data_IF_260313984896
#
_entry.id   IF_260313984896
#
_cell.length_a   1.000
_cell.length_b   1.000
_cell.length_c   1.000
_cell.angle_alpha   90.00
_cell.angle_beta   90.00
_cell.angle_gamma   90.00
#
_symmetry.space_group_name_H-M   'P 1'
#
loop_
_entity.id
_entity.type
_entity.pdbx_description
1 polymer ?
#
# COMPACT_ATOMS: atom_id res chain seq x y z
N UNK A 1 9.89 6.42 0.66
CA UNK A 1 8.88 5.34 -0.40
C UNK A 1 7.87 6.03 -1.08
N UNK A 2 8.12 5.42 -2.47
CA UNK A 2 7.07 6.32 -3.29
C UNK A 2 6.04 5.24 -3.88
N UNK A 3 4.80 5.59 -3.89
CA UNK A 3 3.56 5.16 -4.92
C UNK A 3 3.48 5.38 -5.95
N UNK A 4 4.83 6.65 -6.67
CA UNK A 4 4.86 6.78 -8.54
C UNK A 4 4.05 7.01 -9.13
N UNK A 5 3.06 7.79 -8.02
CA UNK A 5 1.57 8.43 -8.53
C UNK A 5 0.49 7.52 -8.67
N UNK A 6 0.16 6.63 -7.69
CA UNK A 6 -0.68 5.82 -7.72
C UNK A 6 -1.06 5.69 -6.13
N UNK A 7 -2.38 5.44 -5.62
CA UNK A 7 -3.14 5.96 -4.48
C UNK A 7 -2.71 5.24 -3.21
N UNK A 8 -2.76 3.87 -3.51
CA UNK A 8 -2.58 2.82 -2.68
C UNK A 8 -1.72 1.58 -3.48
N UNK A 9 -0.48 0.86 -3.21
CA UNK A 9 0.04 0.22 -3.97
C UNK A 9 0.25 -1.17 -2.78
N UNK A 10 -0.43 -2.64 -3.54
CA UNK A 10 -0.47 -3.42 -2.49
C UNK A 10 0.53 -4.78 -3.09
N UNK A 11 1.19 -5.21 -1.92
CA UNK A 11 2.72 -6.38 -2.21
C UNK A 11 2.21 -7.39 -1.56
N UNK A 12 3.01 -8.49 -2.06
CA UNK A 12 3.37 -10.01 -1.67
C UNK A 12 4.18 -10.97 -2.21
N UNK A 13 5.01 -11.44 -1.43
CA UNK A 13 6.56 -12.06 -1.69
C UNK A 13 6.09 -13.01 -2.37
N UNK A 14 7.47 -13.39 -3.49
CA UNK A 14 6.86 -14.39 -4.41
C UNK A 14 7.28 -15.85 -3.26
N UNK A 15 7.93 -16.08 -2.60
CA UNK A 15 8.22 -16.94 -1.62
C UNK A 15 6.77 -17.44 -0.92
N UNK A 16 5.99 -17.01 -0.75
CA UNK A 16 4.93 -17.03 -0.11
C UNK A 16 4.19 -17.43 -1.16
N UNK A 17 3.69 -17.00 -2.22
CA UNK A 17 3.08 -17.62 -3.70
C UNK A 17 3.53 -18.41 -3.92
N UNK A 18 4.39 -18.96 -4.21
CA UNK A 18 5.34 -20.08 -4.86
C UNK A 18 4.67 -21.00 -3.75
N UNK A 19 4.91 -21.33 -2.20
CA UNK A 19 4.63 -22.10 -1.44
C UNK A 19 3.41 -22.61 -1.76
N UNK A 20 2.26 -21.85 -1.67
CA UNK A 20 0.76 -21.89 -2.39
C UNK A 20 0.54 -22.34 -3.56
N UNK A 21 0.97 -21.60 -4.41
CA UNK A 21 1.47 -22.37 -5.82
C UNK A 21 1.52 -23.54 -6.14
N UNK A 22 2.76 -24.32 -5.79
CA UNK A 22 3.36 -25.66 -5.54
C UNK A 22 2.03 -26.53 -5.24
N UNK A 23 2.09 -26.30 -3.76
CA UNK A 23 0.60 -27.31 -3.18
C UNK A 23 -0.39 -27.32 -3.93
N UNK A 24 -1.01 -26.09 -4.61
CA UNK A 24 -1.82 -26.03 -5.58
C UNK A 24 -1.74 -27.00 -6.74
N UNK A 25 -0.77 -26.95 -7.35
CA UNK A 25 -0.18 -28.24 -8.68
C UNK A 25 -0.24 -29.09 -8.15
N UNK A 26 0.54 -29.33 -6.98
CA UNK A 26 0.41 -30.75 -6.80
C UNK A 26 -1.13 -31.27 -5.67
N UNK A 27 -1.68 -30.52 -5.18
CA UNK A 27 -3.15 -31.55 -4.59
C UNK A 27 -3.82 -31.41 -5.16
N UNK A 28 -3.71 -30.58 -6.48
CA UNK A 28 -5.20 -31.28 -7.37
C UNK A 28 -4.61 -32.23 -8.77
N UNK A 29 -3.16 -32.14 -8.39
CA UNK A 29 -2.69 -33.20 -9.47
C UNK A 29 -2.67 -32.54 -10.93
N UNK A 30 -2.32 -31.48 -10.83
CA UNK A 30 -2.92 -30.58 -12.69
C UNK A 30 -2.10 -31.31 -13.62
N UNK A 31 -3.03 -31.88 -14.65
CA UNK A 31 -2.58 -32.68 -15.85
C UNK A 31 -3.29 -31.87 -17.16
N UNK A 32 -2.70 -31.48 -18.47
CA UNK A 32 -2.11 -31.34 -19.25
C UNK A 32 -2.47 -32.22 -20.37
N UNK A 33 -3.73 -32.08 -20.99
CA UNK A 33 -3.69 -33.03 -22.21
C UNK A 33 -4.25 -32.05 -23.42
N UNK A 34 -3.64 -32.45 -24.67
CA UNK A 34 -4.36 -32.17 -26.12
C UNK A 34 -3.83 -32.79 -26.81
N UNK A 35 -4.84 -33.25 -27.73
CA UNK A 35 -4.90 -34.09 -28.93
C UNK A 35 -5.81 -33.50 -30.13
N UNK A 36 -4.75 -33.91 -31.32
CA UNK A 36 -5.04 -33.48 -32.71
C UNK A 36 -5.12 -34.25 -34.08
N UNK A 37 -6.54 -35.22 -33.92
CA UNK A 37 -6.10 -36.51 -34.76
C UNK A 37 -6.17 -36.39 -35.58
N UNK A 38 -6.51 -35.24 -36.70
CA UNK A 38 -6.10 -35.04 -37.68
C UNK A 38 -4.72 -34.57 -38.64
N UNK A 39 -3.71 -34.26 -37.27
CA UNK A 39 -2.07 -33.86 -37.87
C UNK A 39 -1.85 -34.73 -36.73
N UNK A 40 -2.26 -36.04 -36.18
CA UNK A 40 -1.47 -37.10 -35.64
C UNK A 40 -0.77 -36.46 -34.47
N UNK A 41 -1.35 -35.97 -33.61
CA UNK A 41 -0.31 -35.00 -32.57
C UNK A 41 -1.11 -35.25 -31.44
N UNK A 42 -0.48 -35.70 -30.43
CA UNK A 42 -0.97 -35.49 -28.98
C UNK A 42 -0.13 -35.18 -27.66
N UNK A 43 -0.61 -34.54 -26.33
CA UNK A 43 0.36 -34.48 -25.95
C UNK A 43 -0.39 -34.73 -23.79
N UNK A 44 0.64 -34.95 -23.41
CA UNK A 44 0.25 -35.42 -22.06
C UNK A 44 1.21 -34.87 -20.93
N UNK A 45 0.73 -34.50 -20.33
CA UNK A 45 1.76 -33.52 -19.35
C UNK A 45 1.25 -33.27 -17.80
N UNK A 46 1.74 -33.87 -16.72
CA UNK A 46 1.48 -33.99 -15.03
C UNK A 46 2.74 -33.28 -14.78
N UNK A 47 2.19 -32.06 -14.12
CA UNK A 47 3.78 -31.14 -13.34
C UNK A 47 3.58 -31.72 -11.99
N UNK A 48 4.85 -31.54 -11.29
CA UNK A 48 5.13 -32.00 -10.23
C UNK A 48 5.21 -30.33 -9.10
N UNK A 49 5.18 -29.68 -9.73
CA UNK A 49 4.59 -28.04 -8.63
C UNK A 49 5.07 -26.96 -9.84
N UNK A 50 4.47 -26.07 -9.72
CA UNK A 50 4.44 -24.69 -10.42
C UNK A 50 5.70 -23.92 -9.50
N UNK A 51 6.53 -23.20 -9.96
CA UNK A 51 7.17 -22.16 -9.22
C UNK A 51 7.78 -20.92 -10.13
N UNK A 52 7.46 -19.61 -9.78
CA UNK A 52 7.55 -18.21 -9.91
C UNK A 52 9.01 -18.20 -10.10
N UNK A 53 9.82 -17.31 -10.80
CA UNK A 53 10.71 -16.82 -10.42
C UNK A 53 11.43 -15.66 -11.16
N UNK A 54 12.64 -15.29 -10.67
CA UNK A 54 12.89 -13.52 -11.68
C UNK A 54 12.42 -13.39 -13.03
N UNK A 55 12.70 -12.23 -13.50
CA UNK A 55 12.94 -11.93 -14.73
C UNK A 55 11.42 -11.87 -15.25
N UNK A 56 10.31 -12.14 -14.62
CA UNK A 56 8.94 -11.39 -15.24
C UNK A 56 8.99 -9.97 -15.58
N UNK A 57 8.42 -9.94 -16.50
CA UNK A 57 7.79 -8.35 -17.07
C UNK A 57 6.18 -7.73 -16.93
N UNK A 58 6.54 -6.83 -16.31
CA UNK A 58 5.08 -6.28 -16.17
C UNK A 58 3.82 -6.76 -15.61
N UNK A 59 3.03 -7.50 -16.59
CA UNK A 59 1.60 -8.31 -16.51
C UNK A 59 2.20 -9.56 -16.17
N UNK A 60 3.36 -10.06 -16.76
CA UNK A 60 3.71 -11.32 -17.00
C UNK A 60 4.46 -11.58 -15.76
N UNK A 61 4.07 -12.88 -14.84
CA UNK A 61 5.10 -14.44 -14.67
C UNK A 61 6.23 -15.07 -15.26
N UNK A 62 7.38 -14.95 -14.89
CA UNK A 62 8.20 -16.13 -15.25
C UNK A 62 7.71 -17.57 -14.18
N UNK A 63 7.60 -18.13 -15.04
CA UNK A 63 7.24 -19.49 -14.01
C UNK A 63 8.25 -20.74 -14.86
N UNK A 64 8.75 -21.87 -13.85
CA UNK A 64 9.49 -23.05 -14.52
C UNK A 64 8.23 -23.80 -14.19
N UNK A 65 7.41 -24.62 -15.11
CA UNK A 65 7.12 -25.94 -14.51
C UNK A 65 7.19 -27.19 -14.88
N UNK A 66 8.03 -27.81 -14.45
CA UNK A 66 8.50 -29.10 -14.12
C UNK A 66 7.62 -30.11 -14.72
N UNK A 67 7.93 -31.20 -15.52
CA UNK A 67 6.74 -31.77 -15.73
C UNK A 67 7.08 -33.57 -15.41
N UNK A 68 7.04 -33.93 -14.29
CA UNK A 68 6.77 -35.26 -13.38
C UNK A 68 6.78 -36.61 -14.29
N UNK A 69 5.94 -36.61 -15.21
CA UNK A 69 5.58 -37.44 -16.34
C UNK A 69 5.00 -37.19 -17.37
N UNK A 70 5.17 -37.74 -18.60
CA UNK A 70 3.93 -37.39 -19.73
C UNK A 70 5.14 -37.62 -21.01
N UNK A 71 4.32 -37.26 -22.24
CA UNK A 71 5.26 -37.61 -23.53
C UNK A 71 4.46 -36.99 -24.17
N UNK A 72 4.77 -36.80 -25.49
CA UNK A 72 3.95 -36.10 -26.56
C UNK A 72 4.18 -36.77 -28.11
N UNK A 73 3.40 -37.14 -29.29
CA UNK A 73 3.29 -37.85 -30.38
C UNK A 73 2.94 -36.44 -31.21
N UNK A 74 3.90 -36.88 -32.47
CA UNK A 74 4.19 -36.88 -33.77
C UNK A 74 4.22 -37.07 -34.56
N UNK A 75 3.73 -37.54 -35.94
CA UNK A 75 3.72 -38.61 -37.06
C UNK A 75 4.45 -40.02 -36.74
N UNK A 76 3.70 -40.47 -35.26
CA UNK A 76 4.02 -41.88 -34.77
C UNK A 76 5.21 -42.12 -34.23
N UNK A 77 5.55 -41.29 -34.30
CA UNK A 77 6.91 -40.82 -33.10
C UNK A 77 6.88 -40.23 -31.53
N UNK A 78 6.81 -41.27 -30.60
CA UNK A 78 6.79 -40.83 -28.97
C UNK A 78 8.16 -40.22 -28.63
N UNK A 79 7.91 -39.10 -27.75
CA UNK A 79 8.76 -38.49 -27.27
C UNK A 79 8.35 -38.29 -25.96
N UNK A 80 9.66 -38.97 -25.13
CA UNK A 80 9.14 -38.80 -23.39
C UNK A 80 9.37 -37.59 -22.73
N UNK A 81 8.72 -36.91 -21.77
CA UNK A 81 8.58 -35.68 -21.13
C UNK A 81 8.97 -35.86 -19.64
N UNK A 82 8.98 -36.75 -19.16
CA UNK A 82 9.82 -37.16 -17.43
C UNK A 82 11.14 -36.41 -17.20
N UNK A 83 10.84 -35.27 -16.56
CA UNK A 83 11.88 -34.53 -15.99
C UNK A 83 12.25 -32.95 -17.16
N UNK A 84 11.39 -32.90 -18.00
CA UNK A 84 11.19 -31.78 -18.89
C UNK A 84 11.04 -30.46 -18.44
N UNK A 85 11.79 -29.63 -17.96
CA UNK A 85 11.54 -28.33 -17.48
C UNK A 85 11.18 -26.92 -18.47
N UNK A 86 10.44 -26.86 -18.37
CA UNK A 86 10.00 -25.54 -19.65
C UNK A 86 10.18 -24.29 -18.62
N UNK A 87 10.53 -23.05 -19.18
CA UNK A 87 10.19 -21.65 -18.43
C UNK A 87 9.15 -21.09 -19.16
N UNK A 88 8.39 -20.77 -18.87
CA UNK A 88 7.36 -19.99 -19.69
C UNK A 88 7.02 -18.40 -18.73
N UNK A 89 6.29 -17.56 -19.83
CA UNK A 89 5.85 -16.14 -19.27
C UNK A 89 4.57 -16.67 -19.03
N UNK A 90 3.28 -15.94 -18.42
CA UNK A 90 2.30 -16.01 -18.51
C UNK A 90 1.84 -14.85 -17.81
N UNK A 91 1.03 -14.40 -18.39
CA UNK A 91 0.00 -13.28 -18.28
C UNK A 91 -0.89 -13.56 -17.22
N UNK A 92 -0.95 -12.16 -16.33
CA UNK A 92 -1.99 -12.60 -15.13
C UNK A 92 -2.82 -10.77 -15.45
N UNK A 93 -4.02 -11.48 -15.12
CA UNK A 93 -5.11 -10.63 -15.48
C UNK A 93 -6.56 -10.83 -14.38
N UNK A 94 -7.18 -10.06 -14.32
CA UNK A 94 -8.28 -9.44 -13.36
C UNK A 94 -9.43 -9.92 -14.00
N UNK A 95 -10.02 -11.04 -13.14
CA UNK A 95 -11.10 -11.18 -13.70
C UNK A 95 -12.36 -11.18 -13.08
N UNK A 96 -13.56 -11.18 -13.09
CA UNK A 96 -14.80 -10.72 -12.65
C UNK A 96 -15.35 -12.02 -12.16
N UNK A 97 -15.79 -11.80 -10.76
CA UNK A 97 -16.49 -13.41 -10.27
C UNK A 97 -17.59 -13.26 -10.41
N UNK A 98 -18.09 -14.11 -11.01
CA UNK A 98 -19.83 -14.78 -11.42
C UNK A 98 -20.69 -15.09 -10.23
N UNK A 99 -20.53 -14.67 -9.30
CA UNK A 99 -21.48 -14.68 -8.09
C UNK A 99 -21.33 -12.81 -7.67
N UNK A 100 -20.01 -12.49 -7.79
CA UNK A 100 -20.20 -11.21 -6.70
C UNK A 100 -19.54 -10.36 -7.47
N UNK A 101 -20.11 -9.52 -8.48
CA UNK A 101 -19.64 -8.18 -9.03
C UNK A 101 -18.40 -7.49 -8.43
N UNK A 102 -18.31 -7.45 -7.42
CA UNK A 102 -17.64 -6.29 -6.14
C UNK A 102 -16.25 -7.02 -6.24
N UNK A 103 -16.16 -8.35 -6.71
CA UNK A 103 -15.08 -9.28 -6.38
C UNK A 103 -14.25 -9.34 -7.52
N UNK A 104 -13.11 -8.90 -7.85
CA UNK A 104 -11.99 -8.72 -8.74
C UNK A 104 -11.22 -10.16 -8.14
N UNK A 105 -10.41 -11.36 -8.88
CA UNK A 105 -9.92 -12.33 -8.95
C UNK A 105 -8.42 -12.24 -9.71
N UNK A 106 -7.27 -11.86 -9.53
CA UNK A 106 -6.45 -12.04 -10.23
C UNK A 106 -5.43 -13.89 -10.60
N UNK A 107 -6.12 -13.88 -11.43
CA UNK A 107 -5.37 -15.09 -12.17
C UNK A 107 -4.26 -15.02 -13.47
N UNK A 108 -4.32 -16.38 -13.46
CA UNK A 108 -3.40 -16.60 -15.07
C UNK A 108 -4.45 -16.30 -16.48
N UNK A 109 -3.91 -15.55 -17.22
CA UNK A 109 -4.83 -15.40 -18.63
C UNK A 109 -3.88 -16.35 -19.65
N UNK A 110 -4.74 -17.59 -20.08
CA UNK A 110 -3.89 -17.92 -21.06
C UNK A 110 -4.43 -17.76 -22.74
N UNK A 111 -5.21 -16.56 -22.87
CA UNK A 111 -5.20 -16.03 -23.97
C UNK A 111 -5.83 -16.81 -25.64
N UNK A 112 -5.84 -17.10 -26.25
CA UNK A 112 -6.26 -17.55 -27.15
C UNK A 112 -5.24 -18.06 -27.83
N UNK A 113 -4.78 -18.53 -29.08
CA UNK A 113 -3.41 -19.18 -30.32
C UNK A 113 -3.06 -17.85 -30.96
N UNK A 114 -4.08 -16.46 -31.23
CA UNK A 114 -3.62 -15.28 -31.68
C UNK A 114 -2.85 -14.39 -30.32
N UNK A 115 -2.86 -14.77 -29.21
CA UNK A 115 -2.80 -14.00 -28.42
C UNK A 115 -1.23 -13.95 -27.67
N UNK A 116 -0.47 -13.54 -27.52
CA UNK A 116 0.99 -13.59 -26.71
C UNK A 116 1.01 -13.80 -25.28
N UNK A 117 0.01 -14.42 -24.58
CA UNK A 117 -0.50 -13.94 -23.27
C UNK A 117 0.37 -15.08 -22.52
N UNK A 118 0.60 -16.14 -23.54
CA UNK A 118 2.20 -16.94 -23.07
C UNK A 118 3.06 -17.38 -23.80
N UNK A 119 4.45 -17.33 -23.15
CA UNK A 119 5.52 -16.95 -24.18
C UNK A 119 5.92 -18.37 -23.35
N UNK A 120 7.11 -19.06 -24.54
CA UNK A 120 8.08 -19.72 -24.10
C UNK A 120 9.45 -19.16 -24.11
N UNK A 121 10.30 -19.30 -22.82
CA UNK A 121 11.54 -18.59 -22.78
C UNK A 121 12.74 -19.55 -22.79
N UNK A 122 12.59 -20.94 -21.94
CA UNK A 122 12.96 -22.23 -22.37
C UNK A 122 12.32 -23.26 -22.82
N UNK A 123 12.43 -24.04 -23.22
CA UNK A 123 11.32 -25.30 -23.88
C UNK A 123 11.85 -26.63 -22.78
N UNK A 124 13.07 -27.06 -22.39
CA UNK A 124 13.68 -27.27 -21.67
C UNK A 124 14.77 -26.71 -20.62
N UNK A 125 15.00 -26.66 -19.63
CA UNK A 125 15.83 -26.19 -19.39
C UNK A 125 17.51 -27.52 -18.64
N UNK A 126 16.82 -28.38 -18.88
CA UNK A 126 17.45 -29.50 -18.74
C UNK A 126 18.05 -30.10 -19.64
N UNK A 127 18.03 -29.83 -21.14
CA UNK A 127 18.32 -29.97 -22.60
C UNK A 127 18.08 -31.04 -22.72
N UNK A 128 17.01 -31.66 -22.58
CA UNK A 128 16.89 -33.65 -23.57
C UNK A 128 15.91 -32.87 -24.41
N UNK A 129 15.27 -32.09 -24.91
CA UNK A 129 14.88 -31.88 -26.18
C UNK A 129 15.86 -30.76 -26.84
N UNK A 130 15.60 -31.32 -27.86
CA UNK A 130 16.47 -30.59 -29.25
C UNK A 130 15.72 -30.73 -30.70
N UNK A 131 16.44 -30.11 -31.58
CA UNK A 131 16.00 -29.88 -33.09
C UNK A 131 14.53 -29.93 -32.94
N UNK A 132 14.14 -30.92 -33.60
CA UNK A 132 12.29 -31.35 -34.49
C UNK A 132 11.76 -31.46 -32.99
N UNK A 133 12.36 -32.15 -31.74
CA UNK A 133 11.65 -32.38 -30.97
C UNK A 133 11.41 -31.13 -29.94
N UNK A 134 11.93 -30.08 -30.39
CA UNK A 134 11.65 -29.04 -29.09
C UNK A 134 10.92 -28.06 -29.73
N UNK A 135 10.83 -28.30 -31.28
CA UNK A 135 9.84 -27.31 -32.30
C UNK A 135 8.44 -27.98 -31.85
N UNK A 136 8.65 -29.03 -32.06
CA UNK A 136 7.19 -29.84 -32.02
C UNK A 136 6.39 -29.87 -30.49
N UNK A 137 7.64 -29.67 -29.38
CA UNK A 137 6.83 -29.40 -28.06
C UNK A 137 6.42 -27.93 -27.74
N UNK A 138 7.73 -27.20 -27.85
CA UNK A 138 6.95 -25.78 -27.81
C UNK A 138 5.85 -25.48 -28.75
N UNK A 139 5.28 -25.81 -29.82
CA UNK A 139 3.96 -25.51 -30.24
C UNK A 139 2.52 -26.68 -29.20
N UNK A 140 2.84 -28.18 -28.90
CA UNK A 140 2.47 -28.46 -28.21
C UNK A 140 1.69 -27.75 -27.11
N UNK A 141 2.88 -27.48 -26.53
CA UNK A 141 3.07 -27.06 -25.10
C UNK A 141 1.50 -25.68 -24.80
N UNK A 142 1.91 -24.83 -25.83
CA UNK A 142 1.27 -23.53 -26.09
C UNK A 142 -0.50 -24.14 -26.11
N UNK A 143 -1.04 -25.29 -27.35
CA UNK A 143 -1.67 -25.61 -27.20
C UNK A 143 -2.52 -26.10 -25.65
N UNK A 144 -1.64 -27.30 -25.54
CA UNK A 144 -2.32 -27.71 -24.31
C UNK A 144 -2.65 -26.76 -22.92
N UNK A 145 -1.43 -26.18 -22.93
CA UNK A 145 -2.37 -24.72 -21.37
C UNK A 145 -3.64 -23.90 -22.27
N UNK A 146 -3.68 -23.55 -23.60
CA UNK A 146 -4.95 -23.17 -23.91
C UNK A 146 -6.30 -23.82 -24.14
N UNK A 147 -5.85 -25.35 -24.23
CA UNK A 147 -7.31 -26.42 -24.19
C UNK A 147 -7.28 -26.89 -22.82
N UNK A 148 -6.40 -26.61 -21.95
CA UNK A 148 -7.09 -27.10 -20.28
C UNK A 148 -7.06 -25.69 -19.51
N UNK A 149 -7.26 -23.99 -19.86
CA UNK A 149 -7.22 -23.79 -19.09
C UNK A 149 -8.33 -23.20 -17.74
N UNK A 150 -9.73 -24.29 -18.28
CA UNK A 150 -10.15 -24.42 -16.76
C UNK A 150 -9.87 -25.39 -15.91
N UNK A 151 -8.85 -25.83 -16.11
CA UNK A 151 -8.29 -26.49 -15.26
C UNK A 151 -7.62 -25.53 -14.19
N UNK A 152 -6.86 -25.11 -14.33
CA UNK A 152 -6.13 -24.07 -13.64
C UNK A 152 -6.73 -22.50 -13.49
N UNK A 153 -7.46 -22.71 -11.55
CA UNK A 153 -8.14 -21.73 -11.06
C UNK A 153 -7.68 -21.08 -10.12
N UNK A 154 -6.09 -21.33 -9.92
CA UNK A 154 -5.53 -20.47 -8.94
C UNK A 154 -5.52 -19.31 -8.99
N UNK A 155 -5.69 -18.94 -7.59
CA UNK A 155 -6.32 -16.73 -7.39
C UNK A 155 -4.84 -16.26 -6.63
N UNK A 156 -4.33 -15.48 -7.28
CA UNK A 156 -3.55 -14.75 -7.11
C UNK A 156 -3.64 -14.01 -5.54
N UNK A 157 -4.54 -12.99 -6.04
CA UNK A 157 -5.36 -12.37 -5.44
C UNK A 157 -6.81 -12.20 -5.47
N UNK A 158 -7.27 -11.79 -4.43
CA UNK A 158 -8.93 -11.30 -4.19
C UNK A 158 -8.75 -10.21 -4.17
N UNK A 159 -9.56 -9.07 -4.92
CA UNK A 159 -9.54 -7.60 -4.70
C UNK A 159 -11.21 -7.57 -4.43
N UNK A 160 -11.32 -6.74 -3.37
CA UNK A 160 -12.98 -6.09 -2.87
C UNK A 160 -12.71 -4.83 -3.83
N UNK A 161 -13.99 -4.63 -4.27
CA UNK A 161 -13.65 -3.05 -5.34
C UNK A 161 -14.47 -2.17 -4.36
N UNK A 162 -15.88 -3.29 -3.11
CA UNK A 162 -16.51 -2.28 -2.06
C UNK A 162 -16.62 -2.54 -0.96
N UNK A 163 -15.78 -2.19 0.17
CA UNK A 163 -15.01 -3.00 1.56
C UNK A 163 -15.58 -2.05 2.79
N UNK A 164 -15.56 -2.42 3.56
CA UNK A 164 -16.16 -1.50 5.04
C UNK A 164 -15.30 -0.51 5.22
N UNK A 165 -13.60 0.01 4.74
CA UNK A 165 -13.34 1.20 4.42
C UNK A 165 -12.82 1.71 3.31
N UNK A 166 -14.41 2.57 3.04
CA UNK A 166 -14.55 2.74 1.88
C UNK A 166 -13.86 3.54 1.22
N UNK A 167 -12.74 4.62 1.65
CA UNK A 167 -11.86 5.54 1.25
C UNK A 167 -10.47 4.39 0.53
N UNK A 168 -10.63 3.20 0.83
CA UNK A 168 -9.70 2.24 -0.18
C UNK A 168 -9.93 1.67 -1.01
N UNK A 169 -11.81 2.01 -1.60
CA UNK A 169 -12.08 1.29 -2.26
C UNK A 169 -11.56 1.19 -3.59
N UNK A 170 -10.99 0.61 -4.34
CA UNK A 170 -10.11 1.13 -5.94
C UNK A 170 -11.16 0.97 -6.64
N UNK A 171 -10.76 2.08 -7.73
CA UNK A 171 -11.69 2.54 -9.25
C UNK A 171 -11.27 1.75 -10.29
N UNK A 172 -10.14 1.71 -10.36
CA UNK A 172 -8.79 1.26 -11.68
C UNK A 172 -7.55 0.67 -10.52
N UNK A 173 -7.29 -0.16 -11.27
CA UNK A 173 -6.05 -1.14 -11.04
C UNK A 173 -5.11 -1.64 -11.98
N UNK A 174 -4.04 -1.84 -11.70
CA UNK A 174 -3.22 -2.86 -12.23
C UNK A 174 -2.27 -4.14 -11.52
N UNK A 175 -1.94 -5.10 -12.14
CA UNK A 175 -0.73 -6.05 -11.44
C UNK A 175 0.60 -5.64 -12.35
N UNK A 176 1.76 -5.82 -11.20
CA UNK A 176 3.22 -5.63 -11.86
C UNK A 176 3.76 -6.50 -10.97
N UNK A 177 4.75 -7.55 -11.65
CA UNK A 177 5.65 -7.79 -11.61
C UNK A 177 6.96 -7.39 -11.22
N UNK A 178 7.76 -7.48 -9.70
CA UNK A 178 8.75 -6.79 -9.26
C UNK A 178 10.23 -7.91 -9.41
N UNK A 179 11.26 -7.67 -9.96
CA UNK A 179 12.03 -8.77 -9.49
C UNK A 179 13.50 -7.55 -9.58
N UNK A 180 14.02 -7.59 -7.91
CA UNK A 180 15.18 -7.22 -7.35
C UNK A 180 16.25 -7.08 -8.44
N UNK A 181 16.93 -6.45 -8.28
CA UNK A 181 18.24 -6.73 -8.80
C UNK A 181 19.84 -7.10 -8.84
N UNK A 182 19.45 -7.78 -7.07
CA UNK A 182 19.91 -8.09 -6.15
C UNK A 182 20.08 -9.49 -5.49
N UNK A 183 19.16 -10.39 -6.44
CA UNK A 183 18.83 -12.08 -6.47
C UNK A 183 17.91 -11.76 -5.70
N UNK A 184 17.53 -11.24 -5.03
CA UNK A 184 16.29 -11.05 -3.65
C UNK A 184 15.46 -11.85 -4.52
N UNK A 185 14.08 -12.64 -3.17
CA UNK A 185 12.88 -12.57 -3.85
C UNK A 185 12.17 -11.82 -4.33
N UNK A 186 11.76 -11.65 -5.84
CA UNK A 186 10.40 -11.36 -6.35
C UNK A 186 9.62 -11.03 -5.68
N UNK A 187 8.53 -10.33 -6.35
CA UNK A 187 7.32 -10.07 -5.58
C UNK A 187 5.79 -9.18 -6.59
N UNK A 188 5.10 -9.92 -5.96
CA UNK A 188 3.70 -9.54 -7.16
C UNK A 188 3.20 -8.09 -6.31
N UNK A 189 2.86 -6.74 -7.39
CA UNK A 189 2.05 -5.95 -6.91
C UNK A 189 1.35 -5.54 -7.36
N UNK A 190 0.08 -4.91 -7.07
CA UNK A 190 -1.14 -4.59 -7.19
C UNK A 190 -1.56 -3.39 -7.23
N UNK A 191 -1.32 -2.24 -8.29
CA UNK A 191 -1.27 -0.60 -7.87
C UNK A 191 -2.96 -0.64 -8.55
N UNK A 192 -3.09 0.93 -7.47
CA UNK A 192 -4.39 1.60 -7.43
C UNK A 192 -4.37 2.52 -7.20
N UNK A 193 -5.68 3.14 -7.30
CA UNK A 193 -6.36 4.27 -7.41
C UNK A 193 -7.51 4.57 -7.51
N UNK A 194 -7.84 5.30 -6.18
CA UNK A 194 -9.19 5.37 -5.55
C UNK A 194 -10.57 6.35 -6.06
N UNK A 195 -10.01 6.59 -7.40
CA UNK A 195 -10.70 7.74 -8.06
C UNK A 195 -10.86 7.33 -9.77
N UNK A 196 -11.57 8.06 -10.67
CA UNK A 196 -11.93 8.15 -11.62
C UNK A 196 -10.70 8.29 -12.89
N UNK A 197 -9.77 9.02 -12.11
CA UNK A 197 -8.64 10.02 -12.76
C UNK A 197 -7.69 9.05 -13.60
N UNK A 198 -7.33 9.84 -14.87
CA UNK A 198 -6.81 8.62 -15.54
C UNK A 198 -5.77 8.04 -15.04
N UNK A 199 -5.27 6.59 -15.51
CA UNK A 199 -3.97 5.94 -15.35
C UNK A 199 -3.32 5.51 -16.55
N UNK A 200 -3.84 6.10 -17.53
CA UNK A 200 -2.73 5.94 -19.10
C UNK A 200 -1.23 6.28 -18.67
N UNK A 201 -0.83 7.40 -17.87
CA UNK A 201 0.57 7.87 -18.13
C UNK A 201 1.47 7.23 -16.89
N UNK A 202 0.44 6.78 -16.01
CA UNK A 202 1.24 6.35 -14.52
C UNK A 202 2.32 4.99 -15.03
N UNK A 203 3.52 5.12 -14.91
CA UNK A 203 4.36 4.03 -14.69
C UNK A 203 3.83 3.07 -13.63
N UNK A 204 4.11 1.77 -13.97
CA UNK A 204 3.84 0.63 -12.98
C UNK A 204 5.60 0.23 -12.43
N UNK A 205 5.96 0.93 -11.87
CA UNK A 205 7.28 1.18 -11.41
C UNK A 205 6.77 1.11 -9.93
N UNK A 206 7.43 0.22 -8.85
CA UNK A 206 7.07 -0.12 -7.29
C UNK A 206 8.81 0.00 -6.94
N UNK A 207 7.90 0.31 -5.50
CA UNK A 207 8.91 0.74 -4.74
C UNK A 207 9.20 -0.11 -3.86
N UNK A 208 10.41 -1.13 -4.06
CA UNK A 208 10.56 -2.74 -3.22
C UNK A 208 11.10 -2.55 -2.13
N UNK A 209 10.84 -1.41 -1.56
CA UNK A 209 10.95 -1.42 0.29
C UNK A 209 9.67 -1.47 1.19
N UNK A 210 8.72 -1.53 0.18
CA UNK A 210 7.76 -2.04 0.43
C UNK A 210 7.14 -3.52 1.17
N UNK A 211 7.91 -4.21 0.94
CA UNK A 211 8.54 -5.74 1.27
C UNK A 211 9.99 -5.67 2.43
N UNK A 212 10.14 -4.64 2.25
CA UNK A 212 11.67 -3.99 3.09
C UNK A 212 11.68 -5.51 4.52
N UNK A 213 12.72 -5.64 5.40
CA UNK A 213 12.55 -6.11 6.54
C UNK A 213 11.97 -7.51 6.56
N UNK A 214 12.32 -8.28 5.08
CA UNK A 214 11.47 -9.93 4.80
C UNK A 214 10.19 -9.83 5.69
N UNK A 215 9.58 -9.10 5.17
CA UNK A 215 7.84 -9.52 5.21
C UNK A 215 7.81 -9.90 3.44
N UNK A 216 6.10 -10.85 4.51
CA UNK A 216 5.84 -11.67 3.49
C UNK A 216 4.79 -10.32 2.49
N UNK A 217 3.94 -9.15 3.09
CA UNK A 217 2.64 -8.36 2.91
C UNK A 217 3.23 -7.40 2.95
N UNK A 218 2.81 -6.42 2.35
CA UNK A 218 3.00 -4.54 2.63
C UNK A 218 1.92 -3.98 1.33
N UNK A 219 1.58 -3.17 2.19
CA UNK A 219 0.79 -2.23 1.71
C UNK A 219 1.13 -0.44 1.88
N UNK A 220 1.49 0.36 0.61
CA UNK A 220 2.01 1.51 0.91
C UNK A 220 0.73 2.04 0.39
N UNK A 221 0.15 3.25 1.14
CA UNK A 221 -0.52 4.56 1.26
C UNK A 221 0.21 6.08 0.48
N UNK A 222 -0.37 6.90 -0.44
CA UNK A 222 -0.33 7.55 -0.85
C UNK A 222 -0.40 8.62 0.55
N UNK A 223 0.70 9.69 0.63
CA UNK A 223 0.53 11.16 1.16
C UNK A 223 -0.74 11.71 1.71
N UNK A 224 -1.34 11.86 0.69
CA UNK A 224 -2.75 12.66 0.55
C UNK A 224 -4.08 11.36 1.21
N UNK A 225 -3.65 10.63 0.60
CA UNK A 225 -4.30 9.39 1.94
C UNK A 225 -4.26 9.44 3.40
N UNK A 226 -3.21 8.84 3.83
CA UNK A 226 -2.61 9.09 4.52
C UNK A 226 -3.30 10.60 5.84
N UNK A 227 -3.14 11.46 4.86
CA UNK A 227 -3.22 12.97 5.40
C UNK A 227 -4.79 12.94 5.96
N UNK A 228 -5.45 12.85 4.98
CA UNK A 228 -6.65 12.71 4.68
C UNK A 228 -7.71 11.76 6.02
N UNK A 229 -6.99 10.46 5.81
CA UNK A 229 -7.74 9.27 6.41
C UNK A 229 -7.47 8.71 7.87
N UNK A 230 -6.32 9.19 8.15
CA UNK A 230 -5.32 8.66 9.06
C UNK A 230 -4.94 9.96 9.65
N UNK A 231 -4.60 11.06 9.56
CA UNK A 231 -4.39 12.06 10.11
C UNK A 231 -5.33 13.04 10.86
N UNK A 232 -5.95 14.25 9.78
CA UNK A 232 -7.42 14.33 9.81
C UNK A 232 -7.96 14.05 10.94
N UNK A 233 -8.48 12.72 10.85
CA UNK A 233 -9.29 12.98 12.15
C UNK A 233 -8.59 12.48 13.21
N UNK A 234 -7.72 12.41 13.85
CA UNK A 234 -6.97 11.99 15.09
C UNK A 234 -6.34 13.66 15.68
N UNK A 235 -5.83 14.64 14.58
CA UNK A 235 -5.31 15.96 14.66
C UNK A 235 -5.60 16.71 15.45
N UNK A 236 -6.85 16.52 16.23
CA UNK A 236 -7.85 17.47 17.16
C UNK A 236 -7.72 16.96 18.39
N UNK A 237 -7.46 15.40 18.67
CA UNK A 237 -7.87 14.93 19.88
C UNK A 237 -7.06 15.57 21.29
N UNK A 238 -6.57 16.21 21.30
CA UNK A 238 -5.78 17.09 22.17
C UNK A 238 -6.29 18.43 22.43
N UNK A 239 -6.80 18.62 21.53
CA UNK A 239 -7.08 20.12 21.44
C UNK A 239 -8.42 20.56 22.33
N UNK A 240 -9.19 19.61 22.95
CA UNK A 240 -9.95 19.90 23.35
C UNK A 240 -11.70 19.94 22.68
N UNK A 241 -12.61 19.92 23.46
CA UNK A 241 -13.79 20.05 22.63
C UNK A 241 -14.38 20.91 21.43
N UNK A 242 -13.62 22.35 21.64
CA UNK A 242 -13.98 23.19 21.04
C UNK A 242 -13.71 22.99 19.28
N UNK A 243 -12.42 22.06 19.00
CA UNK A 243 -11.80 21.91 18.17
C UNK A 243 -12.15 20.64 17.67
N UNK A 244 -12.18 20.25 16.54
CA UNK A 244 -12.66 19.20 15.80
C UNK A 244 -11.91 19.06 13.82
N UNK A 245 -12.47 17.93 13.42
CA UNK A 245 -11.89 17.55 12.42
C UNK A 245 -12.95 18.60 11.28
N UNK A 246 -13.78 18.99 11.58
CA UNK A 246 -14.59 19.65 10.63
C UNK A 246 -13.44 21.30 10.51
N UNK A 247 -13.15 21.60 11.46
CA UNK A 247 -12.30 22.85 11.16
C UNK A 247 -11.27 22.94 10.38
N UNK A 248 -11.04 22.07 10.27
CA UNK A 248 -9.34 21.88 9.23
C UNK A 248 -10.21 21.55 7.90
N UNK A 249 -9.39 21.48 6.62
CA UNK A 249 -9.34 21.44 5.48
C UNK A 249 -8.10 20.34 4.74
N UNK A 250 -8.21 19.34 4.26
CA UNK A 250 -6.80 19.05 3.21
C UNK A 250 -6.99 19.93 1.86
N UNK A 251 -5.88 20.17 1.69
CA UNK A 251 -5.82 21.23 0.21
C UNK A 251 -4.43 20.21 -0.33
N UNK A 252 -4.90 19.89 -1.41
CA UNK A 252 -4.22 18.83 -2.46
C UNK A 252 -2.77 19.38 -3.01
N UNK A 253 -1.85 19.45 -3.41
CA UNK A 253 -0.48 19.87 -3.41
C UNK A 253 -0.35 18.53 -5.06
N UNK A 254 -0.48 17.44 -5.28
CA UNK A 254 -0.83 17.03 -6.66
C UNK A 254 -2.26 15.78 -6.22
N UNK A 255 -1.93 14.66 -7.39
CA UNK A 255 -3.17 13.82 -7.02
C UNK A 255 -2.65 13.08 -5.75
N UNK A 256 -1.10 12.80 -5.58
CA UNK A 256 -1.01 11.65 -4.42
C UNK A 256 -0.60 12.51 -3.12
N UNK A 257 -0.50 13.78 -2.96
CA UNK A 257 0.11 14.81 -1.69
C UNK A 257 -0.86 15.83 -1.19
N UNK A 258 -0.43 16.47 -0.25
CA UNK A 258 -1.41 16.95 0.17
C UNK A 258 -1.20 17.48 1.83
N UNK A 259 -1.38 18.68 2.53
CA UNK A 259 -1.42 19.56 3.25
C UNK A 259 -2.41 19.89 4.48
N UNK A 260 -2.53 20.37 5.43
CA UNK A 260 -3.93 20.68 6.35
C UNK A 260 -4.00 22.01 6.63
N UNK A 261 -4.73 22.47 6.56
CA UNK A 261 -5.09 24.09 6.88
C UNK A 261 -6.31 24.00 7.82
N UNK A 262 -6.48 25.34 8.52
CA UNK A 262 -7.43 25.08 9.49
C UNK A 262 -8.81 25.95 8.30
N UNK A 263 -9.80 25.88 8.02
CA UNK A 263 -10.74 26.87 7.61
C UNK A 263 -11.60 27.19 8.46
N UNK A 264 -11.15 27.61 10.08
CA UNK A 264 -12.58 28.28 10.83
C UNK A 264 -11.06 28.20 12.16
N UNK A 265 -11.71 29.64 13.12
CA UNK A 265 -10.84 29.92 13.71
C UNK A 265 -10.70 28.78 14.97
N UNK A 266 -9.61 28.06 15.41
CA UNK A 266 -9.60 26.96 16.26
C UNK A 266 -9.49 27.75 18.04
N UNK A 267 -10.90 27.39 18.71
CA UNK A 267 -11.04 28.05 19.52
C UNK A 267 -10.71 27.17 20.98
N UNK A 268 -9.14 27.58 21.48
CA UNK A 268 -8.93 26.43 22.43
C UNK A 268 -9.27 26.36 24.09
N UNK A 269 -9.40 25.18 24.51
CA UNK A 269 -9.90 25.11 25.88
C UNK A 269 -9.15 26.14 26.88
N UNK A 270 -10.06 26.42 27.76
CA UNK A 270 -9.57 27.55 28.99
C UNK A 270 -8.41 26.82 29.69
N UNK A 271 -7.64 27.87 29.81
CA UNK A 271 -6.55 27.52 30.39
C UNK A 271 -6.61 28.50 31.99
N UNK A 272 -6.30 27.74 33.23
CA UNK A 272 -6.32 28.12 33.89
C UNK A 272 -4.85 29.06 34.72
N UNK A 273 -4.76 30.09 34.97
CA UNK A 273 -4.01 31.02 35.26
C UNK A 273 -3.84 31.64 36.34
N UNK A 274 -3.54 31.52 37.79
CA UNK A 274 -4.23 32.07 39.38
C UNK A 274 -5.73 31.40 39.49
N UNK A 275 -6.66 32.70 39.41
CA UNK A 275 -7.94 32.63 39.50
C UNK A 275 -8.43 32.57 37.86
N UNK A 276 -8.68 33.01 37.05
CA UNK A 276 -9.25 33.43 36.14
C UNK A 276 -8.66 32.18 34.77
N UNK A 277 -9.76 32.07 34.04
CA UNK A 277 -9.43 31.22 32.54
C UNK A 277 -9.35 31.76 31.44
N UNK A 278 -8.09 31.56 31.02
CA UNK A 278 -7.71 32.15 29.95
C UNK A 278 -8.25 31.28 28.19
N UNK A 279 -8.69 31.91 27.02
CA UNK A 279 -9.02 31.13 26.47
C UNK A 279 -8.20 31.82 24.92
N UNK A 280 -7.22 30.95 24.29
CA UNK A 280 -6.42 31.19 23.36
C UNK A 280 -7.41 31.11 22.05
N UNK A 281 -7.25 31.63 20.94
CA UNK A 281 -7.64 31.27 19.49
C UNK A 281 -6.24 31.07 18.43
N UNK A 282 -6.40 30.36 17.83
CA UNK A 282 -5.51 29.84 16.62
C UNK A 282 -6.31 30.61 15.30
N UNK A 283 -6.08 31.49 14.74
CA UNK A 283 -6.52 32.16 13.72
C UNK A 283 -5.92 31.45 12.05
N UNK A 284 -4.67 30.89 12.39
CA UNK A 284 -4.29 30.43 11.36
C UNK A 284 -3.39 28.96 11.93
N UNK A 285 -3.13 27.81 11.06
CA UNK A 285 -3.07 26.73 11.12
C UNK A 285 -2.35 25.84 9.95
N UNK A 286 -1.50 25.56 10.18
CA UNK A 286 -0.88 24.66 8.79
C UNK A 286 -0.08 23.32 8.94
N UNK A 287 -0.19 22.61 8.09
CA UNK A 287 0.78 20.88 9.09
C UNK A 287 0.39 20.84 7.49
N UNK A 288 2.15 20.03 7.82
CA UNK A 288 2.92 19.55 6.15
C UNK A 288 3.83 18.07 6.44
N UNK A 289 3.98 17.70 5.55
CA UNK A 289 4.57 16.70 5.70
C UNK A 289 6.15 17.23 5.37
N UNK A 290 7.04 16.29 6.48
CA UNK A 290 8.32 17.27 6.18
C UNK A 290 9.46 15.78 6.60
N UNK A 291 10.71 15.77 5.71
CA UNK A 291 11.61 14.77 5.86
C UNK A 291 11.28 13.96 5.83
N UNK A 292 10.18 13.08 5.04
CA UNK A 292 9.25 11.82 5.04
C UNK A 292 8.71 11.48 6.05
N UNK A 293 9.09 11.66 7.57
CA UNK A 293 8.76 10.79 8.79
C UNK A 293 8.40 12.28 9.67
N UNK A 294 8.10 12.83 9.34
CA UNK A 294 7.88 14.15 10.45
C UNK A 294 6.95 14.85 9.89
N UNK A 295 6.27 15.49 10.97
CA UNK A 295 5.15 16.91 10.53
C UNK A 295 5.51 17.98 10.62
N UNK A 296 5.40 18.78 9.83
CA UNK A 296 6.24 20.39 10.36
C UNK A 296 4.49 21.23 10.69
N UNK A 297 4.13 21.68 11.82
CA UNK A 297 2.79 22.57 11.93
C UNK A 297 3.49 24.40 12.27
N UNK A 298 3.23 24.44 11.66
CA UNK A 298 3.10 26.26 11.79
C UNK A 298 1.44 26.53 12.15
N UNK A 299 1.97 27.17 13.18
CA UNK A 299 0.51 28.22 13.56
C UNK A 299 0.26 29.65 14.24
N UNK A 300 -0.50 30.51 14.14
CA UNK A 300 -0.02 32.04 14.84
C UNK A 300 -1.46 31.89 15.32
N UNK A 301 -1.49 32.96 16.35
CA UNK A 301 -3.04 32.65 17.27
C UNK A 301 -3.01 34.17 18.19
N UNK A 302 -3.77 34.65 18.95
CA UNK A 302 -4.01 35.58 19.71
C UNK A 302 -4.40 34.38 21.50
N UNK A 303 -4.02 35.56 22.50
CA UNK A 303 -4.82 35.25 23.68
C UNK A 303 -4.92 36.16 24.08
N UNK A 304 -6.34 36.79 25.20
CA UNK A 304 -6.52 37.82 25.28
C UNK A 304 -6.57 37.84 27.20
N UNK A 305 -6.31 38.99 28.04
CA UNK A 305 -6.71 39.01 29.07
C UNK A 305 -7.63 39.02 29.79
N UNK A 306 -8.68 37.64 30.10
CA UNK A 306 -10.01 37.78 30.34
C UNK A 306 -10.42 38.41 31.43
N UNK A 307 -11.36 39.18 31.16
CA UNK A 307 -11.74 41.17 32.16
C UNK A 307 -11.13 42.02 31.75
N UNK A 308 -10.11 41.80 30.76
CA UNK A 308 -9.57 42.69 30.49
C UNK A 308 -8.80 43.13 28.91
N UNK A 309 -9.99 42.88 28.05
CA UNK A 309 -9.22 42.21 26.53
C UNK A 309 -8.65 43.23 25.36
N UNK A 310 -8.50 44.67 26.18
CA UNK A 310 -7.48 45.37 25.56
C UNK A 310 -6.44 44.94 25.40
N UNK A 311 -5.99 44.05 26.26
CA UNK A 311 -4.82 43.63 26.46
C UNK A 311 -4.40 42.34 26.10
N UNK A 312 -3.39 41.82 25.33
CA UNK A 312 -3.22 40.54 24.49
C UNK A 312 -2.08 40.48 24.07
N UNK A 313 -1.96 38.83 23.53
CA UNK A 313 -0.60 38.75 23.14
C UNK A 313 -1.13 38.11 22.04
N UNK A 314 -0.39 38.38 20.33
CA UNK A 314 0.13 37.43 19.51
C UNK A 314 1.14 36.33 19.72
N UNK A 315 0.64 35.55 19.35
CA UNK A 315 1.90 34.38 19.51
C UNK A 315 2.20 33.52 18.06
N UNK A 316 3.18 32.70 17.54
CA UNK A 316 3.16 31.68 16.61
C UNK A 316 4.33 30.76 17.16
N UNK A 317 3.70 29.25 16.59
CA UNK A 317 4.46 28.46 17.32
C UNK A 317 4.87 27.48 15.59
N UNK A 318 6.29 26.98 15.15
CA UNK A 318 6.33 26.33 14.61
C UNK A 318 7.53 24.61 15.35
N UNK A 319 6.58 24.10 14.77
CA UNK A 319 6.25 22.49 15.81
C UNK A 319 6.97 21.23 14.54
N UNK A 320 8.25 20.16 14.98
CA UNK A 320 8.46 19.60 14.19
C UNK A 320 8.04 18.13 15.10
N UNK A 321 6.85 17.42 14.46
CA UNK A 321 6.68 16.28 15.11
C UNK A 321 6.44 14.92 14.48
N UNK A 322 7.93 13.87 14.77
CA UNK A 322 8.10 12.90 14.59
C UNK A 322 6.90 12.24 14.40
N UNK A 323 6.70 10.51 13.60
CA UNK A 323 6.21 9.77 13.62
C UNK A 323 7.10 8.53 14.36
N UNK A 324 5.74 7.96 15.37
CA UNK A 324 6.81 6.62 15.77
C UNK A 324 5.37 5.28 15.71
N UNK A 325 6.55 4.45 15.31
CA UNK A 325 5.16 3.23 15.92
C UNK A 325 6.31 2.24 17.02
N UNK A 326 5.15 1.95 18.07
CA UNK A 326 5.46 0.98 18.53
C UNK A 326 5.44 -0.21 18.83
N UNK A 327 5.68 -0.84 18.59
CA UNK A 327 5.65 -2.88 17.93
C UNK A 327 5.52 -3.72 18.63
N UNK A 328 5.54 -2.90 20.46
CA UNK A 328 5.23 -3.79 21.44
C UNK A 328 4.06 -3.48 22.07
N UNK A 329 3.20 -2.06 21.94
CA UNK A 329 2.30 -1.38 22.02
C UNK A 329 1.21 -1.49 21.13
N UNK A 330 1.45 -1.92 19.83
CA UNK A 330 0.98 -1.79 18.80
C UNK A 330 0.42 -0.22 18.44
N UNK A 331 1.19 1.08 19.01
CA UNK A 331 0.59 2.15 19.33
C UNK A 331 1.02 3.25 17.64
N UNK A 332 0.89 3.70 17.02
CA UNK A 332 1.30 5.04 16.19
C UNK A 332 0.87 5.89 16.98
N UNK A 333 1.86 6.96 17.09
CA UNK A 333 1.72 8.19 17.09
C UNK A 333 2.72 9.11 16.68
N UNK A 334 2.50 10.65 16.82
CA UNK A 334 3.49 11.45 16.68
C UNK A 334 3.88 12.14 17.91
N UNK A 335 5.41 12.29 17.80
CA UNK A 335 5.22 13.14 19.26
C UNK A 335 5.32 14.44 19.18
N UNK A 336 4.98 15.13 20.81
CA UNK A 336 5.50 16.02 21.00
C UNK A 336 6.37 16.54 21.01
N UNK A 337 7.20 17.37 19.81
CA UNK A 337 8.57 18.65 19.68
C UNK A 337 8.65 19.21 21.39
N UNK A 338 10.01 18.62 21.86
CA UNK A 338 10.18 19.25 22.60
C UNK A 338 11.26 20.40 22.60
N UNK A 339 11.67 20.45 21.16
CA UNK A 339 12.50 22.24 20.65
C UNK A 339 11.29 22.96 20.12
N UNK A 340 10.09 22.79 20.03
CA UNK A 340 9.34 24.22 19.14
C UNK A 340 9.82 25.06 19.31
N UNK A 341 9.88 25.74 18.35
CA UNK A 341 10.31 27.09 18.23
C UNK A 341 8.88 28.33 18.54
N UNK A 342 8.61 29.15 19.33
CA UNK A 342 8.05 29.91 19.54
C UNK A 342 8.38 31.12 20.03
N UNK A 343 7.38 32.12 19.38
CA UNK A 343 7.51 33.57 19.25
C UNK A 343 6.21 34.49 19.83
N UNK A 344 6.26 35.24 20.35
CA UNK A 344 5.27 36.48 20.77
C UNK A 344 5.26 37.70 20.85
N UNK A 345 4.10 38.89 20.53
CA UNK A 345 4.52 39.99 20.46
C UNK A 345 3.04 40.55 21.42
N UNK A 346 3.09 41.34 22.88
CA UNK A 346 2.39 41.77 23.67
C UNK A 346 2.11 43.15 23.17
N UNK A 347 0.85 43.51 23.42
CA UNK A 347 -0.19 44.06 23.37
C UNK A 347 -0.41 45.01 24.22
N UNK A 348 0.05 45.86 25.19
CA UNK A 348 -0.04 46.49 25.87
C UNK A 348 -0.33 48.51 26.47
N UNK A 349 -0.98 48.79 27.10
CA UNK A 349 -0.62 50.36 27.49
C UNK A 349 0.38 50.20 28.16
N UNK A 350 1.69 52.00 27.57
CA UNK A 350 2.57 51.97 28.12
C UNK A 350 3.01 51.77 29.74
N UNK A 351 1.66 51.95 30.52
CA UNK A 351 2.06 52.34 32.47
C UNK A 351 1.51 51.41 32.82
N UNK A 352 1.50 50.26 31.99
CA UNK A 352 0.51 48.73 32.53
C UNK A 352 1.25 47.78 32.80
N UNK A 353 2.40 47.82 34.03
CA UNK A 353 3.32 47.18 34.26
C UNK A 353 2.57 45.87 35.09
N UNK A 354 1.64 45.64 35.91
CA UNK A 354 1.16 44.18 36.72
C UNK A 354 0.32 43.53 34.91
N UNK A 355 -0.73 44.24 34.49
CA UNK A 355 -1.07 43.28 33.17
C UNK A 355 0.17 43.24 32.02
N UNK A 356 1.12 43.46 32.13
CA UNK A 356 2.74 43.12 31.48
C UNK A 356 3.04 41.45 31.68
N UNK A 357 2.95 41.46 33.28
CA UNK A 357 3.60 40.09 33.83
C UNK A 357 2.40 38.96 33.73
N UNK A 358 1.28 39.33 34.16
CA UNK A 358 -0.07 38.47 33.58
C UNK A 358 0.01 38.11 31.99
N UNK A 359 -0.27 38.83 31.39
CA UNK A 359 -0.01 39.28 29.85
C UNK A 359 1.15 37.79 29.31
N UNK A 360 2.17 38.50 29.58
CA UNK A 360 3.51 36.90 29.87
C UNK A 360 3.39 35.87 30.02
N UNK A 361 2.41 35.58 31.06
CA UNK A 361 2.87 34.57 31.80
C UNK A 361 1.10 33.51 31.32
N UNK A 362 0.69 34.26 30.83
CA UNK A 362 -0.66 33.39 30.00
C UNK A 362 -0.30 33.55 28.48
N UNK A 363 0.30 34.13 27.82
CA UNK A 363 0.40 33.69 26.43
C UNK A 363 1.94 32.36 26.40
N UNK A 364 3.00 32.85 27.60
CA UNK A 364 3.39 31.76 27.98
C UNK A 364 2.64 29.89 28.04
N UNK A 365 1.90 29.92 28.98
CA UNK A 365 1.03 29.11 29.06
C UNK A 365 0.19 28.49 27.84
N UNK A 366 -0.16 29.36 27.80
CA UNK A 366 -1.30 29.21 25.95
C UNK A 366 -0.23 28.39 25.24
N UNK A 367 0.92 29.00 24.78
CA UNK A 367 1.90 28.40 24.20
C UNK A 367 2.21 26.68 24.60
N UNK A 368 2.30 26.50 25.69
CA UNK A 368 3.22 25.72 26.19
C UNK A 368 1.90 24.53 26.28
N UNK A 369 0.60 24.75 26.26
CA UNK A 369 -0.83 24.35 26.30
C UNK A 369 -0.67 23.89 24.81
N UNK A 370 -0.57 24.32 24.20
CA UNK A 370 -0.60 24.55 22.77
C UNK A 370 0.37 23.14 21.93
N UNK A 371 1.71 23.27 22.46
CA UNK A 371 3.02 22.54 21.88
C UNK A 371 2.76 21.14 22.18
N UNK A 372 2.14 21.41 23.48
CA UNK A 372 1.89 19.84 24.18
C UNK A 372 0.58 18.72 23.66
N UNK A 373 -0.36 19.61 23.09
CA UNK A 373 -1.35 18.97 22.41
C UNK A 373 -0.87 18.61 20.82
N UNK A 374 0.10 19.25 20.16
CA UNK A 374 0.46 18.64 18.77
C UNK A 374 0.70 17.68 18.61
N UNK A 375 1.28 16.53 19.58
CA UNK A 375 1.37 15.39 19.41
C UNK A 375 -0.05 14.42 19.61
N UNK A 376 0.02 13.63 18.79
CA UNK A 376 -1.66 12.34 18.84
C UNK A 376 -1.03 11.25 18.18
N UNK A 377 -1.92 10.36 18.69
CA UNK A 377 -2.04 9.20 18.24
C UNK A 377 -3.00 8.66 17.46
N UNK A 378 -2.61 7.70 16.11
CA UNK A 378 -3.35 7.65 15.27
C UNK A 378 -4.31 6.23 15.41
N UNK A 379 -5.47 5.90 14.92
CA UNK A 379 -6.50 4.83 15.19
C UNK A 379 -4.97 3.56 14.77
N UNK A 380 -5.74 2.73 15.44
CA UNK A 380 -5.00 1.36 15.30
C UNK A 380 -5.35 0.21 14.94
N UNK A 381 -5.91 0.29 13.76
CA UNK A 381 -6.73 -0.43 12.97
C UNK A 381 -5.74 -0.85 11.23
N UNK A 382 -4.50 -1.17 11.68
CA UNK A 382 -4.07 -1.26 10.36
C UNK A 382 -4.17 -2.51 10.21
N UNK A 383 -4.15 -3.75 10.91
CA UNK A 383 -4.52 -5.28 10.62
C UNK A 383 -6.01 -5.16 9.54
N UNK A 384 -6.96 -4.36 9.79
CA UNK A 384 -8.01 -4.18 8.89
C UNK A 384 -7.68 -3.81 8.01
N UNK A 385 -6.73 -2.58 7.84
CA UNK A 385 -6.15 -1.60 6.69
C UNK A 385 -5.82 -2.35 5.22
N UNK A 386 -4.64 -3.74 5.83
CA UNK A 386 -4.01 -4.65 4.99
C UNK A 386 -4.95 -5.59 5.14
N UNK A 387 -5.89 -6.13 5.51
CA UNK A 387 -6.73 -7.29 5.04
C UNK A 387 -7.98 -6.95 4.06
N UNK A 388 -8.55 -5.41 3.72
CA UNK A 388 -9.69 -5.20 3.61
C UNK A 388 -10.04 -5.10 2.00
N UNK A 389 -8.74 -4.40 1.20
CA UNK A 389 -9.38 -4.49 -0.22
C UNK A 389 -8.70 -6.27 -0.82
N UNK A 390 -7.57 -5.84 -0.49
CA UNK A 390 -6.63 -7.01 -1.19
C UNK A 390 -6.17 -8.27 -0.22
N UNK A 391 -6.88 -9.32 -0.88
CA UNK A 391 -6.31 -10.92 -0.25
C UNK A 391 -6.06 -11.85 -1.05
N UNK A 392 -4.39 -11.75 -0.54
CA UNK A 392 -3.74 -12.70 -1.35
C UNK A 392 -4.16 -13.81 -0.88
N UNK A 393 -4.24 -15.13 -2.32
CA UNK A 393 -4.80 -16.48 -1.96
C UNK A 393 -5.61 -16.48 -0.89
N UNK A 394 -5.73 -15.99 -0.27
CA UNK A 394 -7.33 -15.84 0.84
C UNK A 394 -6.45 -16.01 2.01
N UNK A 395 -5.31 -15.09 2.33
CA UNK A 395 -4.63 -15.37 3.22
C UNK A 395 -5.06 -13.76 4.52
N UNK A 396 -5.18 -14.02 5.56
CA UNK A 396 -5.76 -12.76 6.63
C UNK A 396 -4.22 -12.59 6.99
N UNK A 397 -3.64 -11.43 7.11
CA UNK A 397 -2.57 -11.03 7.94
C UNK A 397 -2.75 -11.14 9.58
N UNK A 398 -2.40 -11.65 10.38
CA UNK A 398 -2.41 -11.60 11.87
C UNK A 398 -2.49 -10.69 12.63
N UNK A 399 -0.73 -10.54 12.77
CA UNK A 399 -0.34 -9.13 13.04
C UNK A 399 0.13 -8.44 12.12
N UNK A 400 0.43 -7.34 12.68
CA UNK A 400 1.66 -5.98 11.57
C UNK A 400 2.83 -6.33 12.11
N UNK A 401 3.91 -6.30 12.09
CA UNK A 401 4.96 -6.28 11.94
C UNK A 401 5.88 -4.80 11.93
N UNK A 402 5.71 -4.24 10.85
CA UNK A 402 6.29 -2.63 11.12
C UNK A 402 4.98 -1.85 10.31
N UNK A 403 4.76 -0.60 10.89
CA UNK A 403 4.36 0.78 10.39
C UNK A 403 5.59 1.36 10.28
N UNK A 404 5.70 1.87 9.26
CA UNK A 404 6.37 3.24 8.72
C UNK A 404 5.96 4.24 7.67
N UNK A 405 6.48 5.24 8.11
CA UNK A 405 6.05 6.72 7.49
C UNK A 405 7.06 7.34 6.75
N UNK A 406 7.17 7.31 5.41
CA UNK A 406 8.32 7.49 4.71
C UNK A 406 7.55 8.32 3.39
N UNK A 407 7.42 9.61 3.43
CA UNK A 407 6.44 10.43 2.36
C UNK A 407 4.86 9.57 2.17
N UNK A 408 5.01 8.46 1.60
CA UNK A 408 4.46 7.01 1.66
C UNK A 408 4.08 6.34 2.90
N UNK A 409 2.74 6.12 3.73
CA UNK A 409 2.36 4.99 4.91
C UNK A 409 2.36 3.91 4.56
N UNK A 410 3.16 3.19 5.11
CA UNK A 410 3.77 2.23 4.80
C UNK A 410 3.22 0.34 5.84
N UNK A 411 2.55 -0.32 5.85
CA UNK A 411 1.98 -1.04 6.71
C UNK A 411 2.50 -2.63 6.41
N UNK A 412 3.56 -3.38 7.37
CA UNK A 412 3.63 -4.92 6.76
C UNK A 412 3.17 -5.94 7.47
N UNK A 413 3.33 -6.70 7.10
CA UNK A 413 3.26 -8.02 8.04
C UNK A 413 3.68 -9.49 7.54
N UNK A 414 3.49 -10.35 8.11
CA UNK A 414 4.05 -11.66 7.79
C UNK A 414 2.82 -12.66 7.43
N UNK A 415 2.74 -13.57 6.35
CA UNK A 415 1.68 -14.33 5.90
C UNK A 415 1.67 -15.77 6.74
N UNK A 416 0.69 -15.58 7.51
CA UNK A 416 0.42 -17.12 8.46
C UNK A 416 0.28 -18.33 7.40
#
# INVERSE_FOLDING_TARGET
MNTYGWDIVYACSNRIVNKHLKNYITNNRVEFLYSNTDKKQEIKMNFEGWEIINGGSSSFLRIKTPIKEGFFKVRNATTNLNGVTPIVEIKLDFFNDASNPYIKKLKFNFGSESDDDIKIIVSDLNGKLQEEDEFFFNKLLIEAFINNKEVISYIFARLNIESNIEWMNPKQFKFSYYSPTDNSDGALFILSVVTNRDISKLSTNVDGNILGNNNDIGLLISEKLFIKNLVLPKLSSNMGSGISERNFQVISTSDTTAIIKNNSILNWYGIKIGLIWYYPKIKWFYLKPFEGNKLNIELMGEVKLSGYEIVYADFSINSINKFIYDSRNKKAYFEIDKNAKTDKILHIRPIDLIPLAIINSVAYWSMESIKNALGFQLANNFTDIINDIVNWNNFKISEVTNVIWNVGFCIQGKAN
#
